data_IF_756573697370
#
_entry.id   IF_756573697370
#
_cell.length_a   1.000
_cell.length_b   1.000
_cell.length_c   1.000
_cell.angle_alpha   90.00
_cell.angle_beta   90.00
_cell.angle_gamma   90.00
#
_symmetry.space_group_name_H-M   'P 1'
#
loop_
_entity.id
_entity.type
_entity.pdbx_description
1 polymer ?
#
# COMPACT_ATOMS: atom_id res chain seq x y z
N UNK A 1 7.57 -2.51 -17.01
CA UNK A 1 8.48 -2.35 -15.46
C UNK A 1 8.08 -3.50 -15.14
N UNK A 2 9.49 -4.43 -14.96
CA UNK A 2 9.27 -5.92 -14.77
C UNK A 2 8.58 -5.83 -13.41
N UNK A 3 7.60 -6.97 -12.86
CA UNK A 3 7.42 -6.70 -11.25
C UNK A 3 8.54 -7.76 -10.38
N UNK A 4 9.39 -7.31 -9.42
CA UNK A 4 9.76 -7.89 -8.48
C UNK A 4 9.49 -9.57 -8.06
N UNK A 5 7.73 -9.27 -8.01
CA UNK A 5 7.05 -10.90 -7.95
C UNK A 5 7.74 -11.75 -9.58
N UNK A 6 7.29 -11.42 -10.66
CA UNK A 6 7.53 -12.39 -12.03
C UNK A 6 9.22 -12.92 -11.91
N UNK A 7 10.35 -11.78 -11.53
CA UNK A 7 11.52 -12.38 -11.45
C UNK A 7 11.78 -13.23 -10.11
N UNK A 8 11.07 -13.35 -8.95
CA UNK A 8 11.35 -14.22 -8.20
C UNK A 8 10.36 -15.64 -8.65
N UNK A 9 9.25 -15.60 -8.86
CA UNK A 9 8.65 -16.63 -10.04
C UNK A 9 9.10 -17.59 -11.13
N UNK A 10 10.16 -16.42 -11.70
CA UNK A 10 11.06 -17.28 -13.29
C UNK A 10 12.60 -18.24 -12.00
N UNK A 11 13.01 -17.14 -11.10
CA UNK A 11 13.89 -17.89 -9.82
C UNK A 11 13.64 -19.27 -9.28
N UNK A 12 12.31 -19.35 -8.75
CA UNK A 12 11.57 -20.20 -8.21
C UNK A 12 11.81 -21.87 -9.55
N UNK A 13 11.04 -21.09 -10.71
CA UNK A 13 11.23 -22.28 -11.78
C UNK A 13 12.85 -22.67 -12.46
N UNK A 14 13.52 -21.81 -12.67
CA UNK A 14 15.18 -22.08 -12.40
C UNK A 14 15.32 -22.77 -11.44
N UNK A 15 14.80 -22.84 -10.24
CA UNK A 15 15.53 -23.89 -9.21
C UNK A 15 16.78 -23.26 -8.24
N UNK A 16 16.33 -21.71 -8.67
CA UNK A 16 17.80 -21.18 -8.11
C UNK A 16 17.06 -20.27 -6.85
N UNK A 17 17.75 -20.56 -6.08
CA UNK A 17 17.02 -20.29 -3.91
C UNK A 17 18.52 -19.84 -3.94
N UNK A 18 19.31 -19.43 -4.08
CA UNK A 18 20.45 -18.80 -3.51
C UNK A 18 20.41 -17.05 -4.34
N UNK A 19 19.87 -16.05 -3.33
CA UNK A 19 20.20 -15.01 -3.82
C UNK A 19 21.29 -14.07 -3.22
N UNK A 20 22.16 -13.91 -4.37
CA UNK A 20 23.26 -13.20 -4.19
C UNK A 20 23.42 -12.14 -5.24
N UNK A 21 23.77 -11.26 -4.84
CA UNK A 21 23.62 -9.41 -5.83
C UNK A 21 24.16 -10.14 -7.60
N UNK A 22 25.22 -10.64 -7.39
CA UNK A 22 25.91 -11.19 -8.41
C UNK A 22 24.91 -12.44 -9.52
N UNK A 23 24.13 -12.66 -8.80
CA UNK A 23 22.99 -14.05 -9.22
C UNK A 23 22.18 -13.34 -9.51
N UNK A 24 21.48 -12.39 -9.02
CA UNK A 24 20.25 -11.52 -9.74
C UNK A 24 20.35 -11.13 -10.62
N UNK A 25 21.53 -10.38 -10.43
CA UNK A 25 21.78 -9.40 -11.69
C UNK A 25 21.83 -10.81 -13.28
N UNK A 26 22.42 -11.92 -13.04
CA UNK A 26 22.47 -12.99 -14.32
C UNK A 26 20.90 -13.47 -14.56
N UNK A 27 19.96 -13.50 -13.32
CA UNK A 27 18.92 -13.92 -13.48
C UNK A 27 18.03 -12.99 -14.10
N UNK A 28 18.22 -12.00 -13.92
CA UNK A 28 17.65 -10.58 -14.36
C UNK A 28 17.81 -10.79 -16.10
N UNK A 29 19.01 -10.63 -16.25
CA UNK A 29 19.42 -10.48 -17.39
C UNK A 29 18.84 -11.77 -18.19
N UNK A 30 19.27 -12.96 -17.73
CA UNK A 30 18.61 -14.43 -18.58
C UNK A 30 16.98 -13.99 -18.66
N UNK A 31 15.77 -13.34 -17.77
CA UNK A 31 14.90 -13.12 -17.58
C UNK A 31 14.44 -11.99 -19.15
N UNK A 32 15.41 -11.06 -18.76
CA UNK A 32 15.32 -9.65 -20.11
C UNK A 32 15.31 -10.80 -21.82
N UNK A 33 16.44 -11.77 -21.27
CA UNK A 33 16.84 -11.91 -23.06
C UNK A 33 15.19 -13.02 -23.05
N UNK A 34 15.17 -13.66 -22.49
CA UNK A 34 13.84 -15.15 -22.42
C UNK A 34 12.73 -14.76 -23.01
N UNK A 35 12.14 -13.37 -21.82
CA UNK A 35 11.07 -13.16 -21.92
C UNK A 35 10.76 -11.61 -22.98
N UNK A 36 11.66 -10.78 -23.33
CA UNK A 36 11.67 -9.46 -24.05
C UNK A 36 10.39 -8.72 -23.09
N UNK A 37 10.30 -8.60 -22.24
CA UNK A 37 9.30 -7.85 -21.42
C UNK A 37 9.56 -6.38 -22.37
N UNK A 38 7.81 -6.27 -22.81
CA UNK A 38 7.98 -4.72 -23.62
C UNK A 38 8.64 -3.45 -22.74
N UNK A 39 9.00 -2.48 -23.23
CA UNK A 39 9.60 -1.42 -22.53
C UNK A 39 8.62 -0.87 -21.66
N UNK A 40 8.75 -0.43 -20.48
CA UNK A 40 7.94 0.51 -19.86
C UNK A 40 7.54 1.69 -20.14
N UNK A 41 6.63 2.32 -20.08
CA UNK A 41 6.13 3.38 -20.88
C UNK A 41 5.22 4.32 -19.23
N UNK A 42 5.79 4.99 -19.10
CA UNK A 42 5.30 6.19 -18.00
C UNK A 42 3.54 6.03 -18.22
N UNK A 43 3.10 5.84 -17.91
CA UNK A 43 1.55 6.79 -17.66
C UNK A 43 0.91 8.82 -17.42
N UNK A 44 0.46 8.79 -18.49
CA UNK A 44 0.33 10.02 -18.93
C UNK A 44 -0.08 10.66 -16.95
N UNK A 45 0.20 11.68 -16.58
CA UNK A 45 -0.20 12.77 -15.83
C UNK A 45 -1.68 12.69 -15.03
N UNK A 46 -2.45 12.54 -16.71
CA UNK A 46 -3.85 12.51 -15.76
C UNK A 46 -4.39 11.01 -15.90
N UNK A 47 -3.63 10.08 -15.93
CA UNK A 47 -4.46 8.80 -15.98
C UNK A 47 -3.13 8.53 -14.20
N UNK A 48 -2.36 8.98 -13.69
CA UNK A 48 -2.09 8.60 -12.82
C UNK A 48 -2.85 9.49 -11.99
N UNK A 49 -3.10 10.68 -11.81
CA UNK A 49 -4.47 11.34 -10.88
C UNK A 49 -5.39 11.20 -10.82
N UNK A 50 -5.99 10.00 -12.07
CA UNK A 50 -7.07 9.36 -11.79
C UNK A 50 -7.22 7.95 -11.04
N UNK A 51 -5.77 7.25 -10.73
CA UNK A 51 -5.90 6.25 -10.33
C UNK A 51 -5.64 6.77 -8.45
N UNK A 52 -4.89 7.81 -8.39
CA UNK A 52 -4.66 8.18 -7.22
C UNK A 52 -5.92 8.47 -6.57
N UNK A 53 -7.41 9.14 -7.24
CA UNK A 53 -8.21 9.11 -6.24
C UNK A 53 -9.19 8.04 -5.50
N UNK A 54 -9.47 6.89 -6.28
CA UNK A 54 -9.83 5.86 -5.62
C UNK A 54 -8.86 5.28 -4.23
N UNK A 55 -8.19 5.48 -4.39
CA UNK A 55 -7.02 5.21 -3.37
C UNK A 55 -6.96 6.48 -1.86
N UNK A 56 -7.24 7.15 -2.69
CA UNK A 56 -7.38 8.52 -1.36
C UNK A 56 -8.73 8.23 -0.49
N UNK A 57 -9.77 7.97 -1.46
CA UNK A 57 -11.18 7.06 -0.72
C UNK A 57 -11.37 6.11 -0.24
N UNK A 58 -10.31 5.52 -0.54
CA UNK A 58 -9.73 4.20 0.98
C UNK A 58 -9.55 4.55 1.79
N UNK A 59 -8.52 5.52 1.84
CA UNK A 59 -7.69 5.96 2.97
C UNK A 59 -8.89 6.95 3.96
N UNK A 60 -9.40 7.68 3.14
CA UNK A 60 -10.44 8.29 3.91
C UNK A 60 -11.62 7.45 5.08
N UNK A 61 -11.97 6.24 4.00
CA UNK A 61 -12.71 5.74 4.88
C UNK A 61 -12.09 4.62 5.58
N UNK A 62 -10.65 4.25 5.68
CA UNK A 62 -9.89 3.72 6.76
C UNK A 62 -9.71 4.62 7.98
N UNK A 63 -9.41 6.17 7.75
CA UNK A 63 -9.32 6.68 8.58
C UNK A 63 -10.76 7.29 9.70
N UNK A 64 -11.58 7.24 8.75
CA UNK A 64 -12.84 7.17 9.53
C UNK A 64 -13.78 6.42 10.62
N UNK A 65 -13.31 5.20 9.88
CA UNK A 65 -13.79 3.55 11.07
C UNK A 65 -12.20 3.79 12.54
N UNK A 66 -11.35 4.50 11.74
CA UNK A 66 -9.95 4.32 13.17
C UNK A 66 -10.84 5.64 13.73
N UNK A 67 -11.15 6.58 13.38
CA UNK A 67 -11.63 7.42 14.45
C UNK A 67 -12.92 7.22 15.52
N UNK A 68 -13.70 6.55 14.62
CA UNK A 68 -14.95 5.85 15.18
C UNK A 68 -14.83 4.81 15.93
N UNK A 69 -13.41 3.99 16.01
CA UNK A 69 -13.21 2.67 16.89
C UNK A 69 -12.87 3.63 17.92
N UNK A 70 -11.74 4.35 18.04
CA UNK A 70 -10.91 5.07 18.85
C UNK A 70 -12.58 5.79 19.70
N UNK A 71 -13.32 6.64 19.17
CA UNK A 71 -14.18 7.31 20.03
C UNK A 71 -15.07 6.35 20.75
N UNK A 72 -15.55 5.15 20.34
CA UNK A 72 -16.06 4.14 21.23
C UNK A 72 -15.07 3.76 21.89
N UNK A 73 -14.21 3.16 21.50
CA UNK A 73 -12.70 2.66 22.79
C UNK A 73 -13.02 3.70 24.32
N UNK A 74 -13.05 5.14 23.89
CA UNK A 74 -13.18 5.95 24.76
C UNK A 74 -14.75 6.36 25.78
N UNK A 75 -15.98 5.96 25.02
CA UNK A 75 -16.82 5.53 25.67
C UNK A 75 -16.76 4.17 26.75
N UNK A 76 -16.22 3.31 26.53
CA UNK A 76 -15.95 1.87 27.06
C UNK A 76 -15.48 2.58 28.06
N UNK A 77 -14.29 3.36 28.25
CA UNK A 77 -13.46 3.75 29.28
C UNK A 77 -14.46 3.81 30.84
N UNK A 78 -14.04 3.49 32.34
CA UNK A 78 -14.43 3.48 33.29
C UNK A 78 -14.09 4.90 33.91
N UNK A 79 -13.53 5.74 33.57
CA UNK A 79 -13.56 6.94 33.70
C UNK A 79 -12.49 8.18 32.26
N UNK A 80 -13.84 9.05 31.90
CA UNK A 80 -13.44 9.73 31.11
C UNK A 80 -12.63 10.84 31.31
N UNK A 81 -11.32 11.12 30.42
CA UNK A 81 -10.80 12.64 31.25
C UNK A 81 -11.65 13.83 30.46
N UNK A 82 -11.95 14.74 30.94
CA UNK A 82 -11.92 16.15 30.59
C UNK A 82 -12.01 16.39 29.10
N UNK A 83 -10.56 16.22 29.16
CA UNK A 83 -9.91 16.81 27.92
C UNK A 83 -10.61 16.18 26.27
N UNK A 84 -10.81 14.77 26.79
CA UNK A 84 -11.52 14.06 25.57
C UNK A 84 -13.21 14.37 25.63
N UNK A 85 -13.70 14.24 26.85
CA UNK A 85 -15.15 14.92 26.41
C UNK A 85 -15.30 16.32 25.61
N UNK A 86 -14.02 17.34 26.15
CA UNK A 86 -14.20 18.96 25.73
C UNK A 86 -13.42 18.74 24.36
N UNK A 87 -13.14 17.62 23.58
CA UNK A 87 -12.97 17.49 22.29
C UNK A 87 -13.90 16.87 21.23
N UNK A 88 -14.57 15.66 22.18
CA UNK A 88 -15.77 14.69 21.52
C UNK A 88 -17.08 15.75 21.54
N UNK A 89 -17.22 16.57 22.23
CA UNK A 89 -18.83 17.38 22.81
C UNK A 89 -18.99 18.56 21.87
N UNK A 90 -17.69 18.84 20.95
CA UNK A 90 -18.06 19.95 20.19
C UNK A 90 -18.91 19.63 18.43
N UNK A 91 -18.85 18.47 18.32
CA UNK A 91 -19.83 18.39 17.42
C UNK A 91 -21.24 18.34 17.81
N UNK A 92 -21.97 18.36 19.30
CA UNK A 92 -23.55 18.96 19.47
C UNK A 92 -24.09 20.46 19.37
N UNK A 93 -23.35 21.34 18.15
CA UNK A 93 -23.97 22.02 17.63
C UNK A 93 -24.89 21.64 16.53
N UNK A 94 -25.89 21.30 16.94
CA UNK A 94 -27.58 21.99 16.16
C UNK A 94 -26.86 22.62 15.00
#
# INVERSE_FOLDING_TARGET
MVNPKQINHFSKMMLNVTKTDNLDAKLIALYGEKMRPPIYKLPSLTIQKLRQKPMLFRQFKKQLCMLLNVQESFLALPKVDDKVNKTLNLDKKK
#
